data_IF_243786169556
#
_entry.id   IF_243786169556
#
_cell.length_a   1.000
_cell.length_b   1.000
_cell.length_c   1.000
_cell.angle_alpha   90.00
_cell.angle_beta   90.00
_cell.angle_gamma   90.00
#
_symmetry.space_group_name_H-M   'P 1'
#
loop_
_entity.id
_entity.type
_entity.pdbx_description
1 polymer ?
#
# COMPACT_ATOMS: atom_id res chain seq x y z
N UNK A 1 -23.50 -27.01 4.88
CA UNK A 1 -23.80 -26.55 3.45
C UNK A 1 -23.67 -24.55 3.85
N UNK A 2 -23.38 -23.93 3.13
CA UNK A 2 -22.60 -22.27 2.92
C UNK A 2 -24.32 -21.66 3.18
N UNK A 3 -24.93 -21.99 2.87
CA UNK A 3 -26.64 -21.64 2.63
C UNK A 3 -26.99 -21.74 4.13
N UNK A 4 -27.04 -22.88 4.25
CA UNK A 4 -27.66 -22.81 5.89
C UNK A 4 -27.04 -22.51 6.95
N UNK A 5 -25.35 -21.63 6.96
CA UNK A 5 -24.50 -21.43 7.86
C UNK A 5 -24.06 -19.95 8.04
N UNK A 6 -24.86 -19.08 8.93
CA UNK A 6 -24.66 -17.47 8.52
C UNK A 6 -23.28 -17.01 9.20
N UNK A 7 -22.69 -17.93 9.85
CA UNK A 7 -21.38 -18.01 10.48
C UNK A 7 -20.32 -18.01 9.44
N UNK A 8 -20.44 -18.58 8.27
CA UNK A 8 -19.94 -19.15 7.00
C UNK A 8 -19.95 -17.81 5.71
N UNK A 9 -19.43 -17.78 5.57
CA UNK A 9 -19.22 -16.47 4.13
C UNK A 9 -18.88 -16.93 3.26
N UNK A 10 -17.59 -17.83 3.00
CA UNK A 10 -16.72 -18.72 1.64
C UNK A 10 -16.84 -19.80 2.34
N UNK A 11 -16.66 -20.85 0.76
CA UNK A 11 -16.11 -22.34 1.00
C UNK A 11 -14.36 -22.15 -0.36
N UNK A 12 -13.63 -22.57 0.06
CA UNK A 12 -12.35 -22.67 -0.43
C UNK A 12 -12.68 -24.46 -0.65
N UNK A 13 -12.31 -24.37 -2.54
CA UNK A 13 -12.00 -25.75 -2.18
C UNK A 13 -10.03 -25.75 -3.10
N UNK A 14 -9.02 -26.02 -2.25
CA UNK A 14 -7.96 -26.32 -2.92
C UNK A 14 -7.67 -27.32 -3.89
N UNK A 15 -8.65 -28.25 -4.49
CA UNK A 15 -8.52 -28.94 -5.31
C UNK A 15 -8.08 -28.91 -6.26
N UNK A 16 -7.61 -29.72 -7.41
CA UNK A 16 -7.08 -29.57 -9.24
C UNK A 16 -8.27 -29.95 -9.76
N UNK A 17 -9.30 -28.61 -10.15
CA UNK A 17 -10.67 -28.50 -10.80
C UNK A 17 -10.20 -28.13 -11.81
N UNK A 18 -10.46 -28.95 -12.97
CA UNK A 18 -10.42 -28.37 -14.66
C UNK A 18 -10.99 -27.49 -14.84
N UNK A 19 -10.97 -26.67 -16.07
CA UNK A 19 -12.12 -25.39 -15.98
C UNK A 19 -13.60 -25.74 -16.34
N UNK A 20 -13.34 -26.80 -17.19
CA UNK A 20 -14.86 -27.24 -17.24
C UNK A 20 -15.85 -27.50 -16.15
N UNK A 21 -15.09 -28.20 -15.19
CA UNK A 21 -15.92 -28.28 -14.14
C UNK A 21 -15.96 -26.95 -13.25
N UNK A 22 -15.16 -26.44 -13.08
CA UNK A 22 -15.28 -24.90 -12.42
C UNK A 22 -16.49 -24.63 -13.47
N UNK A 23 -16.76 -24.38 -15.07
CA UNK A 23 -17.76 -23.38 -15.37
C UNK A 23 -19.07 -23.99 -14.90
N UNK A 24 -19.14 -25.39 -14.38
CA UNK A 24 -20.34 -26.32 -13.97
C UNK A 24 -20.74 -25.46 -12.87
N UNK A 25 -20.10 -25.58 -12.03
CA UNK A 25 -19.85 -25.40 -10.39
C UNK A 25 -20.33 -23.89 -10.11
N UNK A 26 -19.82 -23.10 -11.27
CA UNK A 26 -19.44 -21.77 -11.10
C UNK A 26 -21.22 -21.14 -11.58
N UNK A 27 -21.88 -22.10 -12.58
CA UNK A 27 -23.09 -21.53 -13.07
C UNK A 27 -24.10 -22.10 -12.11
N UNK A 28 -23.85 -23.37 -11.17
CA UNK A 28 -24.74 -23.32 -9.85
C UNK A 28 -24.65 -22.69 -9.09
N UNK A 29 -23.25 -21.90 -8.50
CA UNK A 29 -23.03 -20.96 -7.36
C UNK A 29 -24.17 -19.37 -8.02
N UNK A 30 -24.50 -19.27 -9.19
CA UNK A 30 -24.90 -18.53 -9.96
C UNK A 30 -26.71 -18.44 -9.66
N UNK A 31 -26.96 -20.01 -9.90
CA UNK A 31 -28.07 -20.11 -9.23
C UNK A 31 -28.87 -20.05 -8.13
N UNK A 32 -27.99 -20.18 -7.46
CA UNK A 32 -27.75 -20.01 -5.81
C UNK A 32 -27.56 -18.52 -5.32
N UNK A 33 -27.61 -17.69 -6.27
CA UNK A 33 -27.08 -15.84 -5.97
C UNK A 33 -25.73 -15.97 -5.27
N UNK A 34 -24.89 -16.58 -5.55
CA UNK A 34 -23.24 -17.19 -4.82
C UNK A 34 -22.56 -16.48 -5.84
N UNK A 35 -21.38 -15.64 -5.41
CA UNK A 35 -20.72 -15.37 -6.44
C UNK A 35 -19.16 -16.63 -6.35
N UNK A 36 -18.43 -16.44 -7.43
CA UNK A 36 -17.46 -17.73 -7.48
C UNK A 36 -16.07 -16.80 -8.48
N UNK A 37 -15.23 -17.28 -7.79
CA UNK A 37 -13.98 -16.73 -8.49
C UNK A 37 -12.22 -18.24 -8.63
N UNK A 38 -11.97 -18.21 -9.58
CA UNK A 38 -10.91 -19.32 -9.89
C UNK A 38 -9.80 -19.04 -9.73
N UNK A 39 -8.93 -18.50 -8.34
CA UNK A 39 -7.48 -18.07 -8.23
C UNK A 39 -6.56 -19.24 -8.42
N UNK A 40 -5.59 -18.99 -9.53
CA UNK A 40 -4.67 -19.82 -10.13
C UNK A 40 -5.75 -21.63 -9.81
N UNK A 41 -5.07 -22.33 -8.74
CA UNK A 41 -5.60 -23.58 -9.16
C UNK A 41 -6.91 -23.57 -7.67
N UNK A 42 -7.24 -22.70 -7.00
CA UNK A 42 -7.98 -22.87 -5.94
C UNK A 42 -9.15 -22.18 -6.37
N UNK A 43 -10.45 -22.63 -6.03
CA UNK A 43 -11.54 -22.14 -6.48
C UNK A 43 -12.60 -21.51 -4.87
N UNK A 44 -13.12 -20.75 -4.90
CA UNK A 44 -13.93 -19.61 -3.86
C UNK A 44 -15.09 -19.64 -4.30
N UNK A 45 -16.13 -19.85 -3.25
CA UNK A 45 -17.57 -19.82 -3.53
C UNK A 45 -17.79 -18.86 -2.59
N UNK A 46 -18.32 -17.43 -2.39
CA UNK A 46 -18.60 -16.49 -1.19
C UNK A 46 -20.29 -15.94 -1.16
N UNK A 47 -20.82 -15.66 -0.64
CA UNK A 47 -22.09 -15.04 -0.33
C UNK A 47 -21.93 -13.31 -0.64
N UNK A 48 -20.39 -12.75 -0.67
CA UNK A 48 -20.16 -11.39 -0.71
C UNK A 48 -19.23 -11.33 -2.16
N UNK A 49 -19.25 -10.36 -3.33
CA UNK A 49 -18.59 -10.21 -4.27
C UNK A 49 -17.05 -10.53 -3.87
N UNK A 50 -16.01 -11.23 -4.90
CA UNK A 50 -14.81 -11.95 -4.95
C UNK A 50 -13.80 -10.92 -5.33
N UNK A 51 -12.50 -10.34 -4.57
CA UNK A 51 -12.17 -9.69 -5.44
C UNK A 51 -11.22 -9.72 -6.37
N UNK A 52 -10.52 -9.24 -7.35
CA UNK A 52 -9.79 -9.93 -8.68
C UNK A 52 -8.44 -10.99 -8.05
N UNK A 53 -8.05 -10.49 -7.47
CA UNK A 53 -6.93 -10.89 -6.49
C UNK A 53 -6.43 -11.18 -5.12
N UNK A 54 -5.97 -12.52 -4.51
CA UNK A 54 -6.09 -12.84 -3.03
C UNK A 54 -4.73 -13.48 -3.09
N UNK A 55 -4.32 -12.59 -1.96
CA UNK A 55 -2.51 -13.44 -1.57
C UNK A 55 -2.42 -14.30 -0.96
N UNK A 56 -3.65 -14.77 -0.18
CA UNK A 56 -3.76 -16.21 0.53
C UNK A 56 -3.41 -16.90 -0.03
N UNK A 57 -4.22 -16.85 -1.42
CA UNK A 57 -4.77 -18.53 -2.43
C UNK A 57 -3.64 -18.01 -3.15
N UNK A 58 -2.78 -17.42 -4.04
CA UNK A 58 -1.44 -17.72 -4.84
C UNK A 58 -0.44 -18.82 -4.43
N UNK A 59 -0.56 -19.58 -5.48
CA UNK A 59 0.60 -20.46 -5.30
C UNK A 59 1.83 -20.44 -5.25
N UNK A 60 2.43 -19.21 -5.88
CA UNK A 60 3.63 -18.38 -5.56
C UNK A 60 3.81 -17.53 -4.38
N UNK A 61 3.54 -17.70 -3.23
CA UNK A 61 4.04 -16.50 -2.63
C UNK A 61 5.73 -17.22 -2.47
N UNK A 62 6.37 -15.98 -2.97
CA UNK A 62 7.95 -15.91 -3.20
C UNK A 62 8.46 -15.90 -1.76
N UNK A 63 8.28 -16.41 -0.80
CA UNK A 63 9.53 -16.68 -0.05
C UNK A 63 10.44 -16.04 -0.10
N UNK A 64 10.71 -14.55 -0.48
CA UNK A 64 11.69 -14.09 0.47
C UNK A 64 11.67 -14.10 1.62
N UNK A 65 11.90 -15.51 1.87
CA UNK A 65 12.50 -15.31 3.18
C UNK A 65 13.80 -14.63 3.45
N UNK A 66 13.87 -13.66 4.01
CA UNK A 66 15.06 -12.75 4.76
C UNK A 66 15.27 -13.26 5.46
N UNK A 67 16.32 -14.58 4.93
CA UNK A 67 17.74 -14.85 6.15
C UNK A 67 18.41 -14.36 6.70
N UNK A 68 18.28 -13.59 8.01
CA UNK A 68 18.59 -13.09 8.81
C UNK A 68 19.98 -14.00 9.29
N UNK A 69 21.27 -12.59 8.75
CA UNK A 69 22.56 -13.79 9.94
C UNK A 69 22.51 -13.44 10.93
N UNK A 70 22.82 -14.93 11.59
CA UNK A 70 22.70 -14.51 13.45
C UNK A 70 23.30 -13.58 13.81
N UNK A 71 24.43 -12.99 13.90
CA UNK A 71 25.08 -12.00 14.12
C UNK A 71 23.85 -10.73 13.81
N UNK A 72 23.49 -10.39 12.93
CA UNK A 72 22.71 -9.18 12.41
C UNK A 72 21.17 -9.29 13.74
N UNK A 73 21.06 -10.62 14.07
CA UNK A 73 20.12 -10.71 15.24
C UNK A 73 20.50 -10.32 16.50
N UNK A 74 21.51 -10.81 16.98
CA UNK A 74 22.29 -10.63 18.04
C UNK A 74 22.58 -9.16 18.23
N UNK A 75 23.13 -7.97 16.89
CA UNK A 75 23.48 -6.71 17.23
C UNK A 75 21.84 -6.38 17.14
N UNK A 76 20.93 -6.93 16.62
CA UNK A 76 19.82 -5.89 17.17
C UNK A 76 19.29 -5.70 18.26
N UNK A 77 19.34 -7.17 18.77
CA UNK A 77 19.17 -7.59 20.12
C UNK A 77 19.95 -6.61 21.18
N UNK A 78 20.93 -6.68 20.53
CA UNK A 78 22.21 -5.88 21.78
C UNK A 78 21.83 -4.23 21.92
N UNK A 79 21.14 -3.84 20.76
CA UNK A 79 20.34 -2.45 20.45
C UNK A 79 19.70 -2.05 21.09
N UNK A 80 18.30 -2.84 20.96
CA UNK A 80 17.05 -2.61 21.57
C UNK A 80 17.50 -3.07 23.32
N UNK A 81 18.60 -3.72 24.02
CA UNK A 81 18.49 -3.94 25.37
C UNK A 81 19.38 -2.58 25.67
N UNK A 82 20.11 -1.96 24.69
CA UNK A 82 21.02 -0.43 25.50
C UNK A 82 20.17 0.49 25.35
N UNK A 83 18.56 0.41 24.45
CA UNK A 83 17.71 1.11 24.13
C UNK A 83 16.79 1.33 25.52
N UNK A 84 16.10 -0.03 25.59
CA UNK A 84 15.63 -0.37 26.88
C UNK A 84 16.32 0.05 28.09
N UNK A 85 17.09 -0.06 28.61
CA UNK A 85 18.25 0.38 29.70
C UNK A 85 18.42 1.46 29.53
N UNK A 86 18.64 2.11 28.43
CA UNK A 86 18.70 4.06 28.77
C UNK A 86 17.60 4.74 28.42
N UNK A 87 16.68 4.08 28.16
CA UNK A 87 15.32 4.07 28.41
C UNK A 87 14.70 4.26 29.94
N UNK A 88 15.20 3.13 30.17
CA UNK A 88 14.65 3.06 31.73
C UNK A 88 15.01 3.81 32.61
N UNK A 89 16.52 4.22 32.65
CA UNK A 89 17.12 5.40 33.56
C UNK A 89 16.70 6.87 33.24
N UNK A 90 15.63 6.64 32.32
CA UNK A 90 15.27 7.94 31.23
C UNK A 90 13.86 8.09 32.35
N UNK A 91 12.79 7.14 33.09
CA UNK A 91 12.00 7.11 33.66
C UNK A 91 11.97 7.53 35.23
N UNK A 92 13.39 7.69 35.49
CA UNK A 92 13.64 7.94 36.78
C UNK A 92 13.58 9.46 37.38
N UNK A 93 13.98 10.36 35.95
CA UNK A 93 14.03 11.49 36.13
C UNK A 93 12.90 12.58 35.67
N UNK A 94 11.76 12.07 35.74
CA UNK A 94 10.59 12.66 35.05
C UNK A 94 10.12 13.43 36.23
N UNK A 95 9.37 14.14 36.93
CA UNK A 95 8.62 14.49 37.56
C UNK A 95 7.03 14.00 37.42
N UNK A 96 6.36 13.50 38.21
CA UNK A 96 4.79 13.14 37.83
C UNK A 96 4.16 14.07 36.97
N UNK A 97 3.93 14.67 35.86
CA UNK A 97 3.16 15.05 34.84
C UNK A 97 3.71 14.55 33.47
N UNK A 98 3.70 13.50 33.11
CA UNK A 98 2.77 12.95 31.63
C UNK A 98 2.63 11.89 31.19
N UNK A 99 1.61 12.18 30.76
CA UNK A 99 1.07 11.36 29.90
C UNK A 99 1.24 9.76 29.70
N UNK A 100 0.23 8.50 30.30
CA UNK A 100 1.17 7.34 29.67
C UNK A 100 0.63 7.68 27.47
N UNK A 101 2.08 6.67 27.36
CA UNK A 101 1.88 6.71 25.80
C UNK A 101 2.39 4.95 26.07
N UNK A 102 1.02 4.58 25.85
CA UNK A 102 0.57 2.97 25.99
C UNK A 102 0.59 2.78 24.03
N UNK A 103 1.51 2.50 23.37
CA UNK A 103 1.04 2.01 22.04
C UNK A 103 0.87 0.43 22.44
N UNK A 104 -0.21 -0.38 22.58
CA UNK A 104 -0.49 -1.33 21.83
C UNK A 104 -1.29 -1.55 20.60
N UNK A 105 -0.12 -2.23 19.66
CA UNK A 105 -0.45 -2.25 18.39
C UNK A 105 -1.70 -3.19 18.51
N UNK A 106 -3.03 -3.38 18.40
CA UNK A 106 -3.64 -4.19 18.24
C UNK A 106 -4.45 -3.87 16.71
N UNK A 107 -4.35 -4.98 15.89
CA UNK A 107 -4.80 -4.41 14.44
C UNK A 107 -6.27 -4.31 14.35
N UNK A 108 -6.94 -3.31 13.47
CA UNK A 108 -8.10 -3.37 12.66
C UNK A 108 -8.00 -1.99 11.94
N UNK A 109 -8.29 -2.77 10.40
CA UNK A 109 -8.71 -2.29 9.25
C UNK A 109 -10.13 -0.90 9.79
N UNK A 110 -9.02 0.31 9.72
CA UNK A 110 -9.97 1.26 9.48
C UNK A 110 -9.46 2.64 8.97
N UNK A 111 -10.38 2.49 8.27
CA UNK A 111 -10.42 4.06 7.17
C UNK A 111 -9.33 5.36 7.26
N UNK A 112 -8.97 5.81 6.33
CA UNK A 112 -8.01 6.87 5.74
C UNK A 112 -8.30 8.19 6.79
N UNK A 113 -7.62 8.35 8.15
CA UNK A 113 -7.78 9.15 8.92
C UNK A 113 -6.41 10.20 9.14
N UNK A 114 -6.58 11.28 8.34
CA UNK A 114 -5.73 12.43 8.33
C UNK A 114 -5.59 12.86 9.56
N UNK A 115 -4.39 11.83 10.21
CA UNK A 115 -3.72 11.70 11.31
C UNK A 115 -2.18 13.03 11.05
N UNK A 116 -2.53 14.08 11.51
CA UNK A 116 -1.19 14.80 11.58
C UNK A 116 -0.28 14.14 11.76
N UNK A 117 1.13 13.93 10.48
CA UNK A 117 2.28 13.31 10.38
C UNK A 117 3.11 13.94 11.66
N UNK A 118 3.72 12.69 12.38
CA UNK A 118 4.54 13.28 13.49
C UNK A 118 5.60 14.62 13.00
N UNK A 119 5.69 15.31 14.13
CA UNK A 119 6.51 16.80 13.73
C UNK A 119 8.20 15.95 13.13
N UNK A 120 8.41 15.18 13.42
CA UNK A 120 9.83 14.49 12.96
C UNK A 120 9.57 13.95 11.24
N UNK A 121 8.49 13.45 11.03
CA UNK A 121 8.32 13.22 9.63
C UNK A 121 8.06 14.25 8.56
N UNK A 122 7.30 15.17 9.32
CA UNK A 122 7.30 16.59 8.22
C UNK A 122 8.88 17.30 7.78
N UNK A 123 9.54 16.93 9.10
CA UNK A 123 11.21 18.02 9.11
C UNK A 123 12.11 16.90 7.76
N UNK A 124 11.57 15.80 7.68
CA UNK A 124 12.23 14.41 7.38
C UNK A 124 11.63 14.91 5.78
N UNK A 125 10.53 15.06 5.36
CA UNK A 125 9.59 15.42 4.19
C UNK A 125 9.94 16.25 3.56
N UNK A 126 10.30 17.50 4.93
CA UNK A 126 10.64 18.84 4.37
C UNK A 126 12.26 19.17 3.70
N UNK A 127 13.33 18.29 4.08
CA UNK A 127 14.57 17.69 3.71
C UNK A 127 14.36 17.55 2.85
N UNK A 128 14.02 16.52 2.43
CA UNK A 128 13.96 15.80 1.10
C UNK A 128 13.01 16.89 -0.14
N UNK A 129 12.13 17.02 -0.03
CA UNK A 129 11.83 18.15 -0.48
C UNK A 129 12.84 19.49 -1.53
N UNK A 130 13.43 19.71 -0.28
CA UNK A 130 14.76 20.61 -0.52
C UNK A 130 15.60 19.90 -1.52
N UNK A 131 16.27 18.86 -1.22
CA UNK A 131 16.85 18.09 -1.90
C UNK A 131 16.53 17.89 -3.22
N UNK A 132 15.25 17.37 -3.11
CA UNK A 132 14.58 17.41 -4.76
C UNK A 132 14.78 18.88 -5.61
N UNK A 133 14.65 19.98 -5.08
CA UNK A 133 14.78 20.91 -5.60
C UNK A 133 15.84 21.23 -6.02
N UNK A 134 16.69 21.13 -5.86
CA UNK A 134 18.11 21.49 -5.67
C UNK A 134 18.40 21.11 -6.96
N UNK A 135 18.68 19.58 -6.55
CA UNK A 135 18.92 18.53 -8.05
C UNK A 135 17.95 18.78 -8.89
N UNK A 136 16.74 19.14 -9.02
CA UNK A 136 16.26 19.92 -10.17
C UNK A 136 16.90 20.91 -10.75
N UNK A 137 17.23 22.11 -9.85
CA UNK A 137 17.86 23.31 -10.90
C UNK A 137 18.98 22.89 -11.28
N UNK A 138 19.79 22.02 -10.60
CA UNK A 138 21.24 21.80 -10.97
C UNK A 138 21.18 20.93 -12.40
N UNK A 139 19.94 19.97 -12.59
CA UNK A 139 20.03 19.32 -13.82
C UNK A 139 19.28 20.57 -14.78
N UNK A 140 18.49 21.42 -14.63
CA UNK A 140 18.06 22.48 -15.30
C UNK A 140 19.13 23.00 -15.93
N UNK A 141 19.85 23.58 -14.90
CA UNK A 141 21.46 24.39 -15.20
C UNK A 141 22.14 23.79 -16.26
N UNK A 142 22.05 22.19 -16.62
CA UNK A 142 23.29 21.38 -16.78
C UNK A 142 22.83 21.95 -19.10
N UNK A 143 24.18 21.60 -20.02
CA UNK A 143 23.42 21.82 -21.13
C UNK A 143 22.47 21.01 -21.53
N UNK A 144 22.48 19.34 -21.10
CA UNK A 144 21.66 17.97 -20.96
C UNK A 144 20.63 18.38 -20.84
N UNK A 145 20.34 19.43 -19.57
CA UNK A 145 18.79 19.86 -19.16
C UNK A 145 18.16 20.59 -20.53
N UNK A 146 18.85 21.76 -20.55
CA UNK A 146 18.43 22.99 -21.26
C UNK A 146 18.19 22.23 -22.69
N UNK A 147 18.52 21.50 -23.27
CA UNK A 147 18.57 20.38 -24.67
C UNK A 147 17.25 19.95 -24.34
N UNK A 148 17.24 19.07 -23.84
CA UNK A 148 15.88 18.32 -23.30
C UNK A 148 14.37 19.32 -22.78
N UNK A 149 14.48 20.21 -22.03
CA UNK A 149 13.55 21.23 -21.44
C UNK A 149 12.89 21.84 -23.44
N UNK A 150 13.43 22.26 -24.02
CA UNK A 150 13.85 22.88 -25.58
C UNK A 150 12.88 21.68 -26.20
N UNK A 151 13.38 20.12 -26.41
CA UNK A 151 12.42 19.58 -27.15
C UNK A 151 11.03 19.27 -26.32
N UNK A 152 11.05 19.28 -25.17
CA UNK A 152 9.61 18.95 -24.31
C UNK A 152 8.36 20.38 -24.66
N UNK A 153 9.17 21.28 -24.79
CA UNK A 153 8.53 22.70 -24.64
C UNK A 153 8.05 22.97 -25.81
N UNK A 154 8.42 22.34 -26.95
CA UNK A 154 7.35 21.96 -28.38
C UNK A 154 6.78 20.81 -28.47
N UNK A 155 6.32 20.01 -27.41
CA UNK A 155 5.25 19.27 -27.22
C UNK A 155 3.80 19.94 -27.25
N UNK A 156 3.17 19.27 -27.97
CA UNK A 156 1.57 19.64 -27.56
C UNK A 156 0.83 19.51 -25.97
N UNK A 157 1.54 18.18 -25.38
CA UNK A 157 1.40 17.97 -23.87
C UNK A 157 1.84 19.37 -22.86
N UNK A 158 2.94 19.35 -23.07
CA UNK A 158 4.03 20.59 -22.52
C UNK A 158 3.03 21.96 -22.60
N UNK A 159 2.39 22.28 -23.61
CA UNK A 159 1.59 23.62 -23.99
C UNK A 159 -0.20 23.69 -22.56
N UNK A 160 -0.24 22.29 -22.21
CA UNK A 160 -1.48 22.45 -21.93
C UNK A 160 -0.81 21.47 -20.21
N UNK A 161 -0.05 21.91 -20.05
CA UNK A 161 0.31 21.30 -18.91
C UNK A 161 -0.22 21.96 -17.51
N UNK A 162 -0.20 23.02 -17.40
CA UNK A 162 -0.78 24.00 -16.34
C UNK A 162 -2.26 23.33 -16.56
N UNK A 163 -3.18 23.40 -16.96
CA UNK A 163 -4.62 22.65 -17.44
C UNK A 163 -5.00 21.51 -16.39
N UNK A 164 -3.48 20.62 -17.23
CA UNK A 164 -3.56 19.51 -16.71
C UNK A 164 -2.98 19.52 -14.78
N UNK A 165 -2.41 20.12 -14.28
CA UNK A 165 -1.96 19.81 -12.96
C UNK A 165 -2.75 20.79 -11.92
N UNK A 166 -3.88 21.75 -12.42
CA UNK A 166 -4.83 22.44 -12.00
C UNK A 166 -6.19 21.42 -11.71
N UNK A 167 -6.11 20.10 -12.97
CA UNK A 167 -7.23 19.67 -12.99
C UNK A 167 -7.10 18.45 -11.96
N UNK A 168 -5.38 17.58 -12.17
CA UNK A 168 -4.54 16.86 -11.05
C UNK A 168 -4.98 17.31 -9.57
N UNK A 169 -4.44 18.87 -9.45
CA UNK A 169 -4.89 18.92 -8.23
C UNK A 169 -6.34 19.41 -7.70
N UNK A 170 -7.20 19.32 -7.94
CA UNK A 170 -8.77 19.44 -7.64
C UNK A 170 -9.50 18.30 -7.54
N UNK A 171 -8.87 17.38 -7.96
CA UNK A 171 -9.49 15.93 -8.54
C UNK A 171 -8.60 14.77 -8.19
N UNK A 172 -9.31 13.53 -7.13
CA UNK A 172 -9.08 12.83 -6.81
C UNK A 172 -8.50 11.36 -7.92
N UNK A 173 -9.35 11.65 -9.28
CA UNK A 173 -9.38 11.05 -10.57
C UNK A 173 -9.63 12.06 -11.35
N UNK A 174 -8.45 11.56 -12.19
CA UNK A 174 -8.60 12.55 -13.69
C UNK A 174 -8.45 11.39 -14.63
N UNK A 175 -9.14 11.57 -15.54
CA UNK A 175 -9.36 10.74 -17.05
C UNK A 175 -8.83 11.87 -17.99
N UNK A 176 -8.60 11.35 -19.20
CA UNK A 176 -8.15 12.30 -20.11
C UNK A 176 -9.11 12.76 -20.73
N UNK A 177 -10.50 12.83 -20.72
CA UNK A 177 -11.32 13.25 -21.25
C UNK A 177 -11.95 14.74 -20.46
N UNK A 178 -11.21 14.37 -18.84
CA UNK A 178 -11.77 15.35 -17.86
C UNK A 178 -11.35 16.91 -17.62
N UNK A 179 -9.90 17.09 -18.39
CA UNK A 179 -9.00 18.34 -18.20
C UNK A 179 -9.66 19.34 -19.78
N UNK A 180 -9.91 18.02 -20.61
CA UNK A 180 -10.27 19.40 -21.85
C UNK A 180 -10.93 20.32 -21.51
N UNK A 181 -12.10 20.35 -20.79
CA UNK A 181 -12.99 20.86 -20.54
C UNK A 181 -13.05 21.78 -18.75
N UNK A 182 -12.39 21.70 -17.95
CA UNK A 182 -11.88 22.44 -16.99
C UNK A 182 -11.01 23.98 -16.97
#
# INVERSE_FOLDING_TARGET
MLLKDSLKQEVISREKKDRRDFDKLAALATTLGLYSHAYAKVVVFSKIPLPNYRFDLDDKKPQREVNLHTDLLQRVEAYLTEYLSKSSNRIDRVPANSVSRTSSISSTDEWFSEQPLPISATKILWQRSLQLRDRQQYWQASVEGQKMLDSRTSLPAFKQRHSVLTAISQNQVCTEDNWKHA
#
